data_IF_176527194299
#
_entry.id   IF_176527194299
#
_cell.length_a   1.000
_cell.length_b   1.000
_cell.length_c   1.000
_cell.angle_alpha   90.00
_cell.angle_beta   90.00
_cell.angle_gamma   90.00
#
_symmetry.space_group_name_H-M   'P 1'
#
loop_
_entity.id
_entity.type
_entity.pdbx_description
1 polymer ?
#
# COMPACT_ATOMS: atom_id res chain seq x y z
N UNK A 1 8.52 -11.62 3.82
CA UNK A 1 9.49 -10.80 3.00
C UNK A 1 10.48 -10.75 3.56
N UNK A 2 11.58 -10.55 2.71
CA UNK A 2 13.23 -10.40 2.94
C UNK A 2 13.34 -8.94 3.53
N UNK A 3 12.74 -7.89 3.27
CA UNK A 3 12.64 -6.64 3.61
C UNK A 3 12.18 -6.45 4.56
N UNK A 4 11.77 -7.10 5.77
CA UNK A 4 11.33 -6.80 7.03
C UNK A 4 10.16 -6.33 7.36
N UNK A 5 9.31 -6.13 5.79
CA UNK A 5 8.05 -5.77 5.95
C UNK A 5 6.86 -6.28 7.03
N UNK A 6 5.84 -5.83 7.92
CA UNK A 6 4.97 -6.51 8.10
C UNK A 6 3.96 -6.67 7.27
N UNK A 7 3.22 -7.69 7.04
CA UNK A 7 1.99 -7.90 6.36
C UNK A 7 0.65 -8.19 7.70
N UNK A 8 -0.44 -7.52 6.83
CA UNK A 8 -1.63 -7.22 8.15
C UNK A 8 -2.67 -8.34 7.78
N UNK A 9 -3.42 -8.76 8.20
CA UNK A 9 -4.45 -9.41 7.48
C UNK A 9 -5.60 -8.20 6.38
N UNK A 10 -6.13 -8.76 5.82
CA UNK A 10 -6.72 -8.15 4.40
C UNK A 10 -7.86 -7.40 5.55
N UNK A 11 -7.96 -6.00 5.43
CA UNK A 11 -8.83 -5.34 6.38
C UNK A 11 -8.47 -3.82 6.52
N UNK A 12 -9.55 -2.74 6.80
CA UNK A 12 -8.66 -1.30 7.49
C UNK A 12 -7.61 -1.12 8.15
N UNK A 13 -6.89 -2.02 9.06
CA UNK A 13 -5.65 -1.87 9.24
C UNK A 13 -5.78 -0.54 9.50
N UNK A 14 -4.39 0.29 9.72
CA UNK A 14 -3.99 1.26 9.89
C UNK A 14 -4.43 2.84 9.43
N UNK A 15 -5.31 2.57 8.76
CA UNK A 15 -6.48 3.03 8.14
C UNK A 15 -7.74 4.10 8.96
N UNK A 16 -7.87 3.08 9.79
CA UNK A 16 -8.88 3.39 10.49
C UNK A 16 -7.88 3.85 11.88
N UNK A 17 -7.26 3.53 12.23
CA UNK A 17 -6.78 3.88 14.11
C UNK A 17 -7.55 3.61 14.98
N UNK A 18 -8.53 2.58 14.59
CA UNK A 18 -9.36 2.20 15.63
C UNK A 18 -8.72 0.51 16.47
N UNK A 19 -7.48 0.39 15.37
CA UNK A 19 -6.82 -1.48 16.00
C UNK A 19 -5.29 -1.23 16.85
N UNK A 20 -4.76 -1.42 15.31
CA UNK A 20 -3.21 -0.69 14.95
C UNK A 20 -3.73 0.88 15.22
N UNK A 21 -2.38 1.36 16.05
CA UNK A 21 -1.70 2.83 15.82
C UNK A 21 -0.38 2.94 15.54
N UNK A 22 0.23 3.99 14.99
CA UNK A 22 1.80 3.57 14.71
C UNK A 22 1.89 4.97 16.06
N UNK A 23 3.88 4.46 16.12
CA UNK A 23 4.05 5.38 17.37
C UNK A 23 3.97 6.65 17.57
N UNK A 24 3.52 7.12 18.67
CA UNK A 24 3.34 8.37 19.20
C UNK A 24 4.41 9.66 18.62
N UNK A 25 4.14 10.57 18.06
CA UNK A 25 5.40 11.49 17.31
C UNK A 25 5.31 10.87 15.85
N UNK A 26 5.45 10.11 15.43
CA UNK A 26 5.86 9.79 14.31
C UNK A 26 5.28 10.40 12.92
N UNK A 27 6.63 10.64 12.06
CA UNK A 27 6.03 10.85 11.02
C UNK A 27 5.99 9.79 9.94
N UNK A 28 4.76 9.75 9.19
CA UNK A 28 4.49 8.81 8.51
C UNK A 28 3.76 9.00 7.11
N UNK A 29 4.58 8.27 6.13
CA UNK A 29 3.86 8.31 4.66
C UNK A 29 2.92 6.96 4.39
N UNK A 30 1.39 7.49 4.01
CA UNK A 30 0.58 6.82 3.89
C UNK A 30 -0.13 6.84 2.60
N UNK A 31 -0.75 5.59 1.98
CA UNK A 31 -1.58 5.62 0.89
C UNK A 31 -3.12 5.27 1.33
N UNK A 32 -3.16 6.03 2.79
CA UNK A 32 -4.84 5.89 3.42
C UNK A 32 -5.98 7.10 2.16
N UNK A 33 -6.74 7.15 2.79
CA UNK A 33 -7.43 8.61 2.33
C UNK A 33 -7.46 9.61 2.95
N UNK A 34 -6.99 9.73 4.73
CA UNK A 34 -7.34 10.68 5.55
C UNK A 34 -5.96 10.47 6.39
N UNK A 35 -5.58 12.22 6.35
CA UNK A 35 -4.53 12.06 7.81
C UNK A 35 -4.89 13.40 8.96
N UNK A 36 -6.11 13.65 9.08
CA UNK A 36 -6.13 13.80 10.18
C UNK A 36 -5.79 14.06 11.56
N UNK A 37 -5.32 14.90 12.50
CA UNK A 37 -4.89 14.88 13.87
C UNK A 37 -5.23 13.38 14.41
N UNK A 38 -4.06 12.91 15.18
CA UNK A 38 -4.34 11.77 15.64
C UNK A 38 -4.87 10.36 15.17
N UNK A 39 -5.55 10.64 13.61
CA UNK A 39 -6.28 9.37 12.76
C UNK A 39 -5.22 8.35 13.08
N UNK A 40 -3.75 8.29 12.98
CA UNK A 40 -2.69 7.02 12.31
C UNK A 40 -2.32 6.56 14.05
N UNK A 41 -2.28 7.49 14.73
CA UNK A 41 -1.42 7.65 15.71
C UNK A 41 -1.82 8.59 16.82
N UNK A 42 -1.42 8.85 17.74
CA UNK A 42 -1.35 10.05 18.95
C UNK A 42 -0.16 11.24 17.99
N UNK A 43 -0.29 12.43 18.18
CA UNK A 43 0.44 13.07 18.17
C UNK A 43 1.63 12.64 16.45
N UNK A 44 0.91 12.33 15.69
CA UNK A 44 1.87 11.63 14.53
C UNK A 44 1.43 12.55 13.73
N UNK A 45 2.32 12.64 12.67
CA UNK A 45 2.47 14.07 11.15
C UNK A 45 2.59 12.47 9.96
N UNK A 46 1.17 13.01 8.96
CA UNK A 46 0.60 12.05 8.27
C UNK A 46 0.77 12.39 6.53
N UNK A 47 1.38 12.14 6.15
CA UNK A 47 1.20 12.69 4.65
C UNK A 47 1.17 11.25 3.64
N UNK A 48 0.09 11.97 2.67
CA UNK A 48 -0.72 11.19 2.00
C UNK A 48 0.17 11.10 0.98
N UNK A 49 0.09 10.11 -0.29
CA UNK A 49 0.81 9.89 -1.72
C UNK A 49 0.46 8.52 -2.05
N UNK A 50 0.95 8.17 -3.23
CA UNK A 50 0.79 6.81 -4.14
C UNK A 50 1.62 5.82 -3.32
N UNK A 51 1.17 4.64 -3.67
CA UNK A 51 2.02 3.22 -3.27
C UNK A 51 3.33 3.43 -3.72
N UNK A 52 3.65 3.79 -5.17
CA UNK A 52 5.07 3.88 -5.65
C UNK A 52 6.04 4.81 -4.37
N UNK A 53 5.35 5.93 -4.36
CA UNK A 53 5.90 6.78 -3.55
C UNK A 53 6.04 6.29 -2.11
N UNK A 54 5.10 5.66 -1.84
CA UNK A 54 5.50 4.94 -0.33
C UNK A 54 6.50 3.74 -0.16
N UNK A 55 6.70 2.74 -1.67
CA UNK A 55 7.88 1.97 -1.50
C UNK A 55 8.93 2.86 -1.11
N UNK A 56 9.06 3.80 -1.93
CA UNK A 56 10.53 4.49 -2.43
C UNK A 56 11.16 5.16 -1.08
N UNK A 57 9.85 5.63 -0.41
CA UNK A 57 10.18 6.30 1.08
C UNK A 57 10.49 5.69 2.11
N UNK A 58 9.89 4.44 2.06
CA UNK A 58 10.32 2.89 2.66
C UNK A 58 11.65 2.53 2.76
N UNK A 59 12.38 2.78 1.18
CA UNK A 59 13.52 2.60 0.95
C UNK A 59 14.90 4.05 1.48
N UNK A 60 14.01 5.08 1.53
CA UNK A 60 14.95 5.50 1.47
C UNK A 60 15.03 6.50 3.38
N UNK A 61 13.79 6.12 4.12
CA UNK A 61 13.84 6.68 5.13
C UNK A 61 13.03 8.12 5.06
N UNK A 62 12.94 8.76 4.02
CA UNK A 62 12.99 9.70 3.74
C UNK A 62 11.33 10.38 2.57
N UNK A 63 11.40 11.30 2.54
CA UNK A 63 10.83 11.62 1.21
C UNK A 63 11.12 12.05 0.62
N UNK A 64 11.55 11.48 -0.44
CA UNK A 64 12.88 12.00 -1.93
C UNK A 64 12.42 13.15 -2.31
N UNK A 65 13.39 14.05 -3.20
CA UNK A 65 12.97 14.73 -3.96
C UNK A 65 12.58 14.39 -4.93
N UNK A 66 12.08 15.33 -6.56
CA UNK A 66 11.46 14.94 -7.72
C UNK A 66 12.67 14.17 -8.86
N UNK A 67 13.71 14.88 -8.47
CA UNK A 67 14.54 14.13 -9.52
C UNK A 67 15.01 12.93 -8.56
N UNK A 68 14.95 12.39 -7.26
CA UNK A 68 15.14 10.72 -6.69
C UNK A 68 14.26 10.07 -7.05
N UNK A 69 12.89 10.24 -7.23
CA UNK A 69 11.48 10.25 -7.40
C UNK A 69 11.36 9.53 -8.98
N UNK A 70 11.76 10.12 -9.48
CA UNK A 70 11.71 10.08 -11.31
C UNK A 70 12.90 9.39 -11.51
N UNK A 71 13.85 9.02 -11.13
CA UNK A 71 15.15 8.22 -11.12
C UNK A 71 14.77 6.76 -10.36
N UNK A 72 13.81 6.71 -9.45
CA UNK A 72 13.67 5.23 -8.34
C UNK A 72 12.24 4.82 -9.73
N UNK A 73 11.38 5.51 -9.73
CA UNK A 73 10.35 4.91 -10.71
C UNK A 73 10.04 4.60 -12.42
N UNK A 74 11.52 4.19 -12.67
CA UNK A 74 11.89 3.85 -14.04
C UNK A 74 11.76 2.08 -13.68
N UNK A 75 12.11 1.52 -13.26
CA UNK A 75 11.99 0.36 -12.38
C UNK A 75 10.51 -0.26 -12.54
N UNK A 76 9.56 0.45 -12.41
CA UNK A 76 8.10 0.23 -12.24
C UNK A 76 7.85 0.31 -13.39
N UNK A 77 7.95 1.65 -14.24
CA UNK A 77 7.37 1.87 -15.47
C UNK A 77 7.69 0.74 -16.75
N UNK A 78 9.10 0.38 -16.16
CA UNK A 78 9.79 -0.37 -17.57
C UNK A 78 8.65 -2.21 -17.46
N UNK A 79 8.06 -2.18 -16.18
CA UNK A 79 7.05 -3.63 -15.96
C UNK A 79 5.92 -3.31 -15.71
N UNK A 80 5.43 -1.89 -15.98
CA UNK A 80 3.82 -1.33 -15.67
C UNK A 80 3.07 -2.28 -16.34
N UNK A 81 2.71 -3.13 -17.63
CA UNK A 81 2.19 -4.48 -18.05
C UNK A 81 2.04 -5.67 -17.06
N UNK A 82 2.95 -5.95 -16.63
CA UNK A 82 3.24 -6.79 -16.03
C UNK A 82 2.94 -6.89 -14.55
N UNK A 83 2.86 -5.12 -13.69
CA UNK A 83 2.54 -5.24 -12.21
C UNK A 83 1.01 -4.77 -12.63
N UNK A 84 0.72 -4.01 -13.38
CA UNK A 84 -0.51 -3.36 -12.92
C UNK A 84 -1.67 -4.45 -13.86
N UNK A 85 -1.62 -5.41 -13.74
CA UNK A 85 -2.71 -6.32 -13.60
C UNK A 85 -3.95 -6.52 -11.94
N UNK A 86 -5.36 -6.46 -12.75
CA UNK A 86 -6.29 -6.50 -11.84
C UNK A 86 -6.60 -7.94 -11.86
N UNK A 87 -7.32 -8.18 -11.11
CA UNK A 87 -7.59 -9.51 -10.50
C UNK A 87 -8.91 -9.33 -11.05
N UNK A 88 -9.21 -10.36 -12.11
CA UNK A 88 -10.58 -10.96 -13.10
C UNK A 88 -10.67 -12.46 -12.42
N UNK A 89 -11.17 -12.20 -11.79
CA UNK A 89 -11.79 -14.07 -11.09
C UNK A 89 -12.25 -15.02 -12.41
N UNK A 90 -13.04 -14.19 -13.52
CA UNK A 90 -13.43 -14.86 -14.46
C UNK A 90 -12.89 -15.61 -15.63
N UNK A 91 -11.14 -15.03 -15.43
CA UNK A 91 -9.97 -15.14 -15.80
C UNK A 91 -8.97 -16.32 -15.38
N UNK A 92 -9.34 -16.89 -13.80
CA UNK A 92 -8.76 -17.79 -13.04
C UNK A 92 -9.58 -19.33 -12.95
N UNK A 93 -9.00 -20.04 -13.32
CA UNK A 93 -9.58 -21.57 -13.39
C UNK A 93 -9.81 -21.90 -12.05
N UNK A 94 -9.24 -21.46 -10.95
CA UNK A 94 -10.45 -21.84 -9.87
C UNK A 94 -11.02 -21.07 -8.97
N UNK A 95 -11.52 -19.85 -9.37
CA UNK A 95 -12.42 -19.26 -9.29
C UNK A 95 -14.00 -19.72 -10.41
N UNK A 96 -13.47 -20.04 -11.62
CA UNK A 96 -14.55 -20.12 -12.90
C UNK A 96 -14.68 -21.74 -12.28
N UNK A 97 -14.09 -22.76 -11.83
CA UNK A 97 -14.40 -24.20 -11.79
C UNK A 97 -15.30 -24.19 -10.51
N UNK A 98 -14.99 -23.47 -9.62
CA UNK A 98 -16.10 -23.01 -8.47
C UNK A 98 -17.71 -23.22 -8.79
N UNK A 99 -17.32 -21.89 -10.05
CA UNK A 99 -18.76 -21.21 -10.72
C UNK A 99 -19.76 -22.29 -11.44
N UNK A 100 -18.89 -22.41 -11.91
CA UNK A 100 -19.73 -23.72 -12.94
C UNK A 100 -20.30 -24.91 -11.89
N UNK A 101 -19.68 -25.52 -10.99
CA UNK A 101 -20.62 -26.04 -10.04
C UNK A 101 -21.83 -25.25 -9.08
N UNK A 102 -22.04 -24.44 -9.32
CA UNK A 102 -23.16 -23.53 -8.60
C UNK A 102 -24.50 -23.83 -9.11
N UNK A 103 -25.61 -24.33 -8.56
CA UNK A 103 -26.84 -23.92 -9.42
C UNK A 103 -27.75 -23.03 -8.88
N UNK A 104 -28.42 -22.33 -9.76
CA UNK A 104 -29.82 -21.30 -9.10
C UNK A 104 -30.70 -21.99 -8.48
#
# INVERSE_FOLDING_TARGET
GTAGARMEMPGCSLCMGNQAQVREGATVFSTSTRNFPNRLGRNSNVYLGSAELAAICSRLGRIPTREEYLADIGVINANGERIYRYMNFDQIGEFQQIAEGVTL
#
